data_IF_438756842046
#
_entry.id   IF_438756842046
#
_cell.length_a   1.000
_cell.length_b   1.000
_cell.length_c   1.000
_cell.angle_alpha   90.00
_cell.angle_beta   90.00
_cell.angle_gamma   90.00
#
_symmetry.space_group_name_H-M   'P 1'
#
loop_
_entity.id
_entity.type
_entity.pdbx_description
1 polymer ?
#
# COMPACT_ATOMS: atom_id res chain seq x y z
N UNK A 1 -15.81 -5.20 -38.21
CA UNK A 1 -15.61 -4.39 -37.26
C UNK A 1 -15.13 -5.46 -36.43
N UNK A 2 -13.96 -5.48 -35.95
CA UNK A 2 -13.59 -6.19 -34.84
C UNK A 2 -13.73 -6.04 -33.41
N UNK A 3 -13.92 -7.07 -33.18
CA UNK A 3 -14.56 -6.69 -31.30
C UNK A 3 -12.86 -7.07 -30.16
N UNK A 4 -12.02 -6.25 -30.77
CA UNK A 4 -10.99 -6.08 -29.92
C UNK A 4 -11.39 -6.27 -28.62
N UNK A 5 -11.08 -7.96 -28.10
CA UNK A 5 -11.63 -8.10 -26.61
C UNK A 5 -10.69 -7.26 -26.04
N UNK A 6 -11.99 -6.64 -25.18
CA UNK A 6 -11.00 -5.16 -24.02
C UNK A 6 -10.58 -6.31 -22.40
N UNK A 7 -9.30 -5.96 -22.78
CA UNK A 7 -8.71 -6.14 -22.14
C UNK A 7 -8.81 -6.36 -20.14
N UNK A 8 -9.00 -7.56 -20.07
CA UNK A 8 -9.18 -8.67 -19.00
C UNK A 8 -8.66 -7.90 -17.67
N UNK A 9 -8.84 -7.15 -16.33
CA UNK A 9 -8.19 -6.99 -15.40
C UNK A 9 -7.45 -7.97 -14.80
N UNK A 10 -7.58 -9.19 -15.01
CA UNK A 10 -6.96 -9.89 -14.04
C UNK A 10 -6.22 -10.82 -14.97
N UNK A 11 -5.04 -11.11 -14.42
CA UNK A 11 -3.83 -12.13 -15.13
C UNK A 11 -3.96 -13.57 -14.01
N UNK A 12 -3.19 -14.35 -15.08
CA UNK A 12 -3.38 -15.71 -14.79
C UNK A 12 -2.84 -15.60 -12.96
N UNK A 13 -3.52 -16.16 -12.22
CA UNK A 13 -2.97 -16.21 -10.75
C UNK A 13 -3.67 -14.81 -9.28
N UNK A 14 -4.51 -14.12 -10.52
CA UNK A 14 -5.03 -13.26 -9.71
C UNK A 14 -5.95 -13.30 -8.84
N UNK A 15 -6.60 -13.49 -7.71
CA UNK A 15 -8.30 -13.73 -7.31
C UNK A 15 -9.29 -13.17 -7.60
N UNK A 16 -10.43 -13.35 -7.87
CA UNK A 16 -11.54 -12.60 -8.43
C UNK A 16 -11.55 -12.88 -10.09
N UNK A 17 -12.22 -12.42 -10.91
CA UNK A 17 -12.14 -12.30 -12.38
C UNK A 17 -13.06 -13.22 -12.87
N UNK A 18 -13.60 -12.94 -14.16
CA UNK A 18 -14.90 -13.88 -14.70
C UNK A 18 -16.11 -14.48 -14.22
N UNK A 19 -16.58 -13.55 -13.59
CA UNK A 19 -18.13 -13.65 -13.28
C UNK A 19 -18.51 -14.50 -12.33
N UNK A 20 -17.06 -14.69 -11.58
CA UNK A 20 -17.06 -15.72 -10.03
C UNK A 20 -17.58 -14.51 -9.11
N UNK A 21 -18.06 -15.25 -7.47
CA UNK A 21 -18.35 -14.42 -6.54
C UNK A 21 -16.66 -13.87 -6.29
N UNK A 22 -16.35 -12.57 -6.17
CA UNK A 22 -14.87 -12.27 -5.78
C UNK A 22 -14.52 -10.56 -5.67
N UNK A 23 -13.20 -10.57 -5.75
CA UNK A 23 -13.29 -9.02 -5.79
C UNK A 23 -12.84 -8.17 -7.10
N UNK A 24 -13.73 -7.24 -7.12
CA UNK A 24 -13.72 -6.56 -8.44
C UNK A 24 -12.26 -5.86 -8.21
N UNK A 25 -12.09 -4.94 -9.80
CA UNK A 25 -10.91 -4.18 -9.95
C UNK A 25 -11.65 -2.44 -9.59
N UNK A 26 -10.59 -1.77 -9.17
CA UNK A 26 -10.44 -0.29 -8.80
C UNK A 26 -10.02 0.56 -9.96
N UNK A 27 -10.14 1.85 -9.86
CA UNK A 27 -8.82 2.79 -10.92
C UNK A 27 -9.04 3.98 -9.21
N UNK A 28 -8.34 4.69 -9.13
CA UNK A 28 -7.90 5.18 -8.26
C UNK A 28 -6.77 6.24 -8.39
N UNK A 29 -7.20 7.59 -7.81
CA UNK A 29 -5.92 8.52 -8.45
C UNK A 29 -4.99 8.63 -7.51
N UNK A 30 -3.23 9.10 -8.02
CA UNK A 30 -2.48 9.21 -6.98
C UNK A 30 -2.61 9.83 -5.68
N UNK A 31 -3.92 10.62 -5.47
CA UNK A 31 -4.26 11.54 -4.06
C UNK A 31 -5.15 10.69 -3.58
N UNK A 32 -5.31 8.99 -4.02
CA UNK A 32 -6.56 8.47 -3.30
C UNK A 32 -8.01 8.22 -3.34
N UNK A 33 -8.55 9.27 -4.70
CA UNK A 33 -9.70 9.72 -4.75
C UNK A 33 -10.19 8.19 -6.28
N UNK A 34 -11.03 7.81 -5.67
CA UNK A 34 -11.87 6.55 -6.18
C UNK A 34 -12.47 7.22 -7.76
N UNK A 35 -11.88 6.54 -8.45
CA UNK A 35 -12.58 7.18 -9.96
C UNK A 35 -13.96 6.07 -10.18
N UNK A 36 -13.51 4.48 -9.82
CA UNK A 36 -14.25 3.29 -9.95
C UNK A 36 -13.60 2.43 -8.86
N UNK A 37 -15.17 1.41 -8.71
CA UNK A 37 -14.40 0.43 -7.63
C UNK A 37 -14.87 -0.82 -7.99
N UNK A 38 -15.94 -1.08 -9.13
CA UNK A 38 -16.42 -2.17 -9.80
C UNK A 38 -16.56 -2.80 -10.67
N UNK A 39 -14.99 -2.18 -11.46
CA UNK A 39 -14.60 -2.54 -12.56
C UNK A 39 -14.47 -4.57 -13.14
N UNK A 40 -14.66 -4.60 -14.74
CA UNK A 40 -14.94 -6.24 -14.87
C UNK A 40 -13.72 -5.79 -16.10
N UNK A 41 -13.37 -4.85 -16.83
CA UNK A 41 -12.39 -4.48 -17.47
C UNK A 41 -12.14 -3.14 -17.46
N UNK A 42 -10.39 -3.04 -18.25
CA UNK A 42 -9.45 -2.36 -17.85
C UNK A 42 -10.07 -1.44 -18.53
N UNK A 43 -10.31 0.25 -18.54
CA UNK A 43 -10.42 1.23 -19.39
C UNK A 43 -9.49 1.41 -19.95
N UNK A 44 -9.75 1.75 -21.83
CA UNK A 44 -8.90 1.98 -23.00
C UNK A 44 -7.81 3.63 -22.39
N UNK A 45 -8.68 4.30 -21.64
CA UNK A 45 -8.08 5.47 -21.17
C UNK A 45 -8.49 5.53 -19.82
N UNK A 46 -7.53 5.97 -18.63
CA UNK A 46 -7.67 6.34 -17.33
C UNK A 46 -8.24 7.74 -17.25
N UNK A 47 -7.86 8.62 -17.85
CA UNK A 47 -7.58 9.94 -17.67
C UNK A 47 -6.84 11.02 -16.70
N UNK A 48 -7.33 11.85 -16.13
CA UNK A 48 -7.06 12.64 -14.93
C UNK A 48 -8.05 12.56 -14.25
N UNK A 49 -7.64 13.11 -12.63
CA UNK A 49 -8.55 12.74 -11.69
C UNK A 49 -9.18 14.30 -11.87
N UNK A 50 -10.82 14.28 -12.28
CA UNK A 50 -11.79 15.09 -11.78
C UNK A 50 -11.45 16.60 -10.56
N UNK A 51 -11.04 15.78 -9.61
CA UNK A 51 -11.20 16.19 -8.55
C UNK A 51 -10.23 17.14 -7.94
N UNK A 52 -8.71 16.42 -8.32
CA UNK A 52 -7.03 16.92 -8.43
C UNK A 52 -5.79 17.11 -9.47
N UNK A 53 -6.77 16.53 -10.36
CA UNK A 53 -5.60 16.28 -11.73
C UNK A 53 -4.45 15.68 -11.97
N UNK A 54 -4.61 14.86 -10.71
CA UNK A 54 -3.66 13.95 -10.54
C UNK A 54 -3.94 12.24 -11.45
N UNK A 55 -2.49 11.81 -12.14
CA UNK A 55 -3.07 10.37 -13.15
C UNK A 55 -3.86 9.16 -11.96
N UNK A 56 -4.84 8.73 -12.75
CA UNK A 56 -5.42 7.68 -12.59
C UNK A 56 -4.58 6.67 -12.56
N UNK A 57 -4.80 5.33 -11.73
CA UNK A 57 -3.75 4.12 -12.21
C UNK A 57 -5.04 3.16 -12.03
N UNK A 58 -4.89 1.68 -12.68
CA UNK A 58 -5.62 0.98 -12.21
C UNK A 58 -5.20 -0.54 -11.90
N UNK A 59 -3.90 -0.08 -11.98
CA UNK A 59 -2.69 -1.20 -11.41
C UNK A 59 -1.44 -0.72 -10.33
N UNK A 60 -0.96 -1.94 -9.26
CA UNK A 60 0.03 -1.70 -8.93
C UNK A 60 1.48 -1.15 -9.85
N UNK A 61 2.10 0.30 -9.19
CA UNK A 61 3.36 0.35 -10.11
C UNK A 61 4.24 -0.49 -9.52
N UNK A 62 4.46 -1.46 -8.59
CA UNK A 62 5.28 -2.01 -8.09
C UNK A 62 5.38 -2.99 -9.07
N UNK A 63 4.60 -3.96 -9.50
CA UNK A 63 4.41 -5.15 -9.68
C UNK A 63 3.16 -5.54 -10.48
N UNK A 64 2.44 -4.29 -11.06
CA UNK A 64 1.40 -4.73 -12.35
C UNK A 64 -0.04 -5.58 -11.83
N UNK A 65 -0.11 -5.56 -10.76
CA UNK A 65 -1.63 -6.23 -10.25
C UNK A 65 -2.67 -4.96 -10.05
N UNK A 66 -3.83 -5.59 -10.50
CA UNK A 66 -4.71 -4.94 -10.26
C UNK A 66 -4.70 -4.15 -8.55
N UNK A 67 -5.57 -2.64 -8.91
CA UNK A 67 -6.02 -2.57 -7.46
C UNK A 67 -7.43 -3.22 -7.46
N UNK A 68 -7.39 -3.54 -5.95
CA UNK A 68 -8.50 -4.48 -5.58
C UNK A 68 -9.19 -3.21 -4.97
N UNK A 69 -10.69 -3.69 -5.74
CA UNK A 69 -11.89 -3.09 -5.67
C UNK A 69 -12.77 -3.80 -4.51
N UNK A 70 -13.71 -3.63 -5.10
CA UNK A 70 -15.51 -3.99 -4.09
C UNK A 70 -15.66 -5.12 -3.71
N UNK A 71 -15.50 -5.80 -3.25
CA UNK A 71 -16.07 -7.36 -2.81
C UNK A 71 -17.49 -7.27 -4.35
N UNK A 72 -17.79 -8.37 -5.06
CA UNK A 72 -19.10 -8.62 -5.61
C UNK A 72 -19.38 -9.49 -5.06
N UNK A 73 -20.50 -9.46 -4.21
CA UNK A 73 -21.79 -11.25 -3.77
C UNK A 73 -23.15 -10.59 -4.40
N UNK A 74 -23.43 -11.38 -5.56
CA UNK A 74 -24.74 -11.17 -6.03
C UNK A 74 -26.01 -10.63 -4.88
N UNK A 75 -26.94 -10.09 -4.91
CA UNK A 75 -28.01 -10.30 -3.72
C UNK A 75 -27.85 -9.10 -2.48
N UNK A 76 -26.25 -8.72 -2.64
CA UNK A 76 -26.20 -7.96 -1.20
C UNK A 76 -25.98 -6.38 -1.90
N UNK A 77 -26.55 -5.65 -1.23
CA UNK A 77 -26.87 -3.98 -1.38
C UNK A 77 -25.41 -4.31 -0.21
N UNK A 78 -24.58 -2.81 -0.02
CA UNK A 78 -23.49 -2.27 1.03
C UNK A 78 -23.58 -0.25 0.60
N UNK A 79 -24.13 -0.06 1.55
CA UNK A 79 -24.46 1.36 1.66
C UNK A 79 -22.73 2.00 2.19
N UNK A 80 -21.97 0.99 2.60
CA UNK A 80 -20.24 1.50 2.97
C UNK A 80 -19.76 2.56 1.68
N UNK A 81 -19.20 3.23 1.89
CA UNK A 81 -18.23 3.72 0.99
C UNK A 81 -17.30 3.27 0.82
N UNK A 82 -16.83 2.94 -0.40
CA UNK A 82 -15.35 1.80 -0.80
C UNK A 82 -14.56 3.34 -0.72
N UNK A 83 -13.25 2.76 0.46
CA UNK A 83 -12.00 2.91 0.95
C UNK A 83 -11.10 2.12 -0.11
N UNK A 84 -10.02 2.63 -0.84
CA UNK A 84 -9.12 2.42 -1.75
C UNK A 84 -8.30 1.06 -0.76
N UNK A 85 -7.88 0.42 -0.81
CA UNK A 85 -6.82 -0.48 -0.45
C UNK A 85 -5.35 0.54 0.11
N UNK A 86 -4.73 0.46 1.20
CA UNK A 86 -2.99 1.61 1.27
C UNK A 86 -2.15 0.50 0.40
N UNK A 87 -2.09 -1.04 0.49
CA UNK A 87 -1.34 -1.85 0.16
C UNK A 87 -1.78 -2.26 -1.10
N UNK A 88 -0.72 -2.89 -1.60
CA UNK A 88 -0.94 -3.91 -2.85
C UNK A 88 -1.26 -5.02 -2.61
N UNK A 89 -2.18 -6.12 -2.53
CA UNK A 89 -2.87 -7.46 -2.36
C UNK A 89 -1.86 -8.28 -3.22
N UNK A 90 -0.90 -8.03 -3.82
CA UNK A 90 -0.07 -8.96 -4.82
C UNK A 90 0.76 -8.93 -4.26
N UNK A 91 1.86 -7.77 -4.23
CA UNK A 91 3.09 -7.63 -3.59
C UNK A 91 3.45 -6.41 -2.12
N UNK A 92 2.49 -6.45 -1.49
CA UNK A 92 2.43 -5.86 -0.39
C UNK A 92 2.90 -4.07 -0.54
N UNK A 93 3.42 -3.85 -1.42
CA UNK A 93 3.64 -2.22 -1.37
C UNK A 93 2.82 -1.49 -1.71
N UNK A 94 3.34 -0.54 -0.53
CA UNK A 94 2.31 0.51 -0.62
C UNK A 94 1.74 1.46 -1.75
N UNK A 95 0.87 1.86 -1.94
CA UNK A 95 -0.04 3.13 -2.76
C UNK A 95 0.59 3.99 -2.59
N UNK A 96 0.63 4.65 -3.89
CA UNK A 96 0.46 6.15 -3.53
C UNK A 96 -0.12 7.08 -2.46
N UNK A 97 -1.27 6.73 -2.07
CA UNK A 97 -2.08 7.87 -1.31
C UNK A 97 -2.30 6.53 0.27
N UNK A 98 -1.26 5.87 0.27
CA UNK A 98 -0.91 5.35 1.79
C UNK A 98 -0.79 6.27 2.73
N UNK A 99 -1.65 6.51 3.68
CA UNK A 99 -1.01 7.27 4.58
C UNK A 99 0.11 7.09 5.46
N UNK A 100 1.27 8.28 6.23
CA UNK A 100 2.29 7.69 6.86
C UNK A 100 1.95 6.58 7.83
N UNK A 101 0.47 7.23 8.68
CA UNK A 101 0.61 6.01 10.03
C UNK A 101 -0.13 4.30 9.25
N UNK A 102 -0.75 4.33 8.14
CA UNK A 102 -1.25 3.33 7.55
C UNK A 102 0.39 2.45 6.86
N UNK A 103 1.72 3.37 6.71
CA UNK A 103 2.86 3.02 6.19
C UNK A 103 3.31 2.39 7.77
N UNK A 104 2.94 2.85 8.70
CA UNK A 104 3.70 2.06 10.03
C UNK A 104 3.09 1.05 10.85
N UNK A 105 1.98 1.05 10.51
CA UNK A 105 0.98 0.16 11.23
C UNK A 105 1.16 -1.07 9.92
N UNK A 106 1.61 -1.16 8.77
CA UNK A 106 2.30 -1.94 8.20
C UNK A 106 3.78 -2.51 8.62
N UNK A 107 4.54 -1.81 8.75
CA UNK A 107 6.08 -1.90 8.99
C UNK A 107 5.63 -2.75 10.79
N UNK A 108 4.53 -2.47 11.35
CA UNK A 108 4.41 -2.97 12.75
C UNK A 108 4.12 -4.55 12.20
N UNK A 109 3.29 -4.59 11.50
CA UNK A 109 2.78 -6.29 10.87
C UNK A 109 4.17 -6.96 10.01
N UNK A 110 4.74 -6.29 9.90
CA UNK A 110 6.14 -7.42 9.08
C UNK A 110 6.85 -7.50 10.75
N UNK A 111 7.05 -6.60 11.46
CA UNK A 111 7.97 -6.95 12.62
C UNK A 111 7.16 -7.52 13.55
N UNK A 112 5.90 -8.34 13.53
CA UNK A 112 5.25 -8.98 14.63
C UNK A 112 5.13 -10.93 13.77
N UNK A 113 6.18 -10.50 12.44
CA UNK A 113 6.29 -12.32 11.94
C UNK A 113 7.97 -12.50 12.00
N UNK A 114 8.92 -11.39 12.34
CA UNK A 114 9.83 -11.35 12.57
C UNK A 114 10.52 -12.02 13.95
N UNK A 115 11.29 -12.97 14.28
CA UNK A 115 11.61 -13.74 15.34
C UNK A 115 12.28 -12.67 16.18
N UNK A 116 11.90 -11.74 16.77
CA UNK A 116 12.69 -10.99 17.67
C UNK A 116 12.52 -10.93 19.28
N UNK A 117 13.74 -11.08 20.07
CA UNK A 117 13.35 -11.21 21.53
C UNK A 117 12.77 -10.26 22.19
N UNK A 118 11.79 -10.20 23.35
CA UNK A 118 10.81 -9.82 24.18
C UNK A 118 12.14 -8.16 24.44
N UNK A 119 13.27 -8.11 24.86
CA UNK A 119 13.61 -6.81 24.93
C UNK A 119 14.14 -6.22 23.81
N UNK A 120 14.46 -6.66 23.08
CA UNK A 120 14.18 -6.23 21.51
C UNK A 120 13.02 -5.42 20.82
N UNK A 121 12.00 -6.12 21.20
CA UNK A 121 10.75 -6.47 20.63
C UNK A 121 10.43 -4.63 21.36
N UNK A 122 10.32 -5.01 22.59
CA UNK A 122 9.73 -3.74 23.56
C UNK A 122 10.35 -2.41 23.62
N UNK A 123 11.71 -2.43 23.23
CA UNK A 123 12.53 -1.32 22.50
C UNK A 123 12.02 -1.06 21.11
N UNK A 124 11.87 -1.76 20.10
CA UNK A 124 10.96 -1.19 19.04
C UNK A 124 9.31 -0.86 18.74
N UNK A 125 8.76 -1.29 19.91
CA UNK A 125 7.38 -0.87 19.84
C UNK A 125 7.51 0.55 20.75
N UNK A 126 8.31 0.60 21.32
CA UNK A 126 8.47 1.90 22.01
C UNK A 126 8.66 2.79 21.09
N UNK A 127 9.66 2.34 20.24
CA UNK A 127 10.38 3.89 18.97
C UNK A 127 9.03 3.75 17.77
N UNK A 128 8.47 2.48 17.65
CA UNK A 128 7.32 2.99 16.46
C UNK A 128 6.34 3.75 17.03
N UNK A 129 6.00 3.72 18.23
CA UNK A 129 4.81 4.89 19.12
C UNK A 129 5.34 6.43 18.95
N UNK A 130 6.92 6.26 19.15
CA UNK A 130 7.06 8.20 19.22
C UNK A 130 6.96 8.38 17.66
N UNK A 131 7.03 7.16 16.76
CA UNK A 131 7.23 7.80 15.31
C UNK A 131 5.77 7.95 15.19
N UNK A 132 4.59 7.15 15.09
CA UNK A 132 3.44 7.46 15.41
C UNK A 132 2.92 8.61 16.11
N UNK A 133 3.09 8.79 16.50
CA UNK A 133 2.58 10.31 17.85
C UNK A 133 3.55 11.56 17.47
N UNK A 134 4.33 11.48 16.64
CA UNK A 134 5.34 12.63 16.12
C UNK A 134 4.27 13.50 15.71
N UNK A 135 4.50 14.38 15.83
CA UNK A 135 3.87 16.03 15.18
C UNK A 135 3.95 16.47 14.21
N UNK A 136 5.73 16.56 13.99
CA UNK A 136 6.70 17.03 13.26
C UNK A 136 7.64 17.77 14.17
N UNK A 137 7.69 17.56 15.28
CA UNK A 137 8.70 18.02 16.52
C UNK A 137 10.15 17.00 16.91
N UNK A 138 10.07 15.45 15.99
CA UNK A 138 10.89 14.62 15.30
C UNK A 138 12.13 15.72 14.66
N UNK A 139 13.55 15.50 15.21
CA UNK A 139 14.02 15.91 14.68
C UNK A 139 14.84 14.83 13.45
N UNK A 140 15.55 15.21 12.19
CA UNK A 140 15.87 13.80 11.46
C UNK A 140 16.83 13.25 11.94
N UNK A 141 17.67 13.98 12.96
CA UNK A 141 18.92 12.86 13.92
C UNK A 141 17.77 11.97 14.91
N UNK A 142 17.27 12.17 15.65
CA UNK A 142 16.10 11.33 16.24
C UNK A 142 15.46 10.19 15.67
N UNK A 143 15.20 10.39 14.01
CA UNK A 143 14.41 9.41 13.40
C UNK A 143 15.52 9.04 13.12
N UNK A 144 16.38 9.44 12.40
CA UNK A 144 17.71 8.24 12.36
C UNK A 144 17.99 7.23 13.26
N UNK A 145 18.08 8.01 14.03
CA UNK A 145 18.83 7.21 15.43
C UNK A 145 17.80 6.02 15.74
N UNK A 146 16.79 6.45 15.63
CA UNK A 146 15.57 5.55 15.75
C UNK A 146 15.57 4.16 14.88
N UNK A 147 15.38 4.67 13.25
CA UNK A 147 15.68 3.45 12.27
C UNK A 147 16.63 2.86 12.18
N UNK A 148 17.82 3.09 12.81
CA UNK A 148 19.28 2.67 12.71
C UNK A 148 18.88 1.61 13.67
N UNK A 149 18.26 1.66 15.15
CA UNK A 149 18.63 1.07 16.41
C UNK A 149 17.43 -0.06 15.71
N UNK A 150 16.19 0.01 14.91
CA UNK A 150 15.23 -1.24 14.37
C UNK A 150 16.22 -1.60 13.41
N UNK A 151 17.06 -1.11 12.72
CA UNK A 151 17.68 -1.88 11.94
C UNK A 151 19.16 -2.62 12.51
N UNK A 152 19.15 -2.57 13.77
CA UNK A 152 20.06 -3.92 14.30
C UNK A 152 19.30 -4.47 14.98
N UNK A 153 17.99 -4.08 15.52
CA UNK A 153 17.24 -5.38 16.33
C UNK A 153 16.40 -6.27 15.50
N UNK A 154 15.74 -6.16 14.56
CA UNK A 154 15.06 -6.16 13.66
C UNK A 154 15.83 -5.96 11.53
N UNK A 155 16.57 -6.79 11.84
CA UNK A 155 17.44 -6.31 9.92
C UNK A 155 16.16 -7.29 8.78
N UNK A 156 15.19 -7.73 9.13
CA UNK A 156 14.59 -8.23 8.62
C UNK A 156 13.52 -7.33 7.99
N UNK A 157 13.05 -6.81 8.56
CA UNK A 157 11.85 -5.58 8.36
C UNK A 157 13.07 -4.34 7.11
N UNK A 158 14.03 -4.85 6.72
CA UNK A 158 14.47 -3.86 5.51
C UNK A 158 15.10 -4.68 4.33
N UNK A 159 14.28 -5.88 4.61
CA UNK A 159 14.47 -6.44 3.43
C UNK A 159 13.17 -5.60 2.06
N UNK A 160 13.06 -6.56 1.23
CA UNK A 160 12.58 -6.58 -0.01
C UNK A 160 10.82 -5.67 0.39
N UNK A 161 10.04 -6.79 0.98
CA UNK A 161 9.11 -6.31 1.84
C UNK A 161 8.33 -4.93 2.40
N UNK A 162 9.57 -4.73 3.73
CA UNK A 162 9.68 -3.79 4.53
C UNK A 162 9.99 -2.01 3.59
N UNK A 163 10.83 -2.67 2.73
CA UNK A 163 11.69 -1.97 1.94
C UNK A 163 10.73 -1.00 1.20
N UNK A 164 10.01 -1.35 0.26
CA UNK A 164 8.61 -0.94 -0.29
C UNK A 164 7.91 -0.39 0.30
N UNK A 165 8.06 -0.31 1.57
CA UNK A 165 6.55 0.69 2.84
C UNK A 165 7.99 1.72 2.92
N UNK A 166 9.17 1.77 4.01
CA UNK A 166 9.63 2.24 4.57
C UNK A 166 10.17 3.88 3.75
N UNK A 167 9.92 3.32 2.44
CA UNK A 167 10.52 4.68 1.48
C UNK A 167 9.38 5.73 1.59
N UNK A 168 8.14 5.67 2.00
CA UNK A 168 7.27 6.37 2.43
C UNK A 168 7.20 7.05 3.42
N UNK A 169 7.90 6.87 4.59
CA UNK A 169 7.99 6.98 5.91
C UNK A 169 9.12 7.83 6.67
N UNK A 170 10.11 7.73 5.96
CA UNK A 170 11.66 8.26 6.50
C UNK A 170 11.78 9.22 5.67
N UNK A 171 12.16 10.25 6.44
CA UNK A 171 12.92 11.21 6.08
C UNK A 171 14.15 11.05 4.62
N UNK A 172 14.51 12.04 3.66
CA UNK A 172 15.06 11.44 2.70
C UNK A 172 16.80 11.62 3.22
N UNK A 173 17.34 11.64 4.04
CA UNK A 173 18.60 11.79 4.58
C UNK A 173 18.50 10.27 5.50
N UNK A 174 17.32 10.08 6.10
CA UNK A 174 16.84 8.43 6.87
C UNK A 174 17.40 7.46 5.46
N UNK A 175 16.51 7.86 4.25
CA UNK A 175 16.56 6.93 3.40
C UNK A 175 17.65 6.60 2.98
N UNK A 176 18.79 7.77 2.67
CA UNK A 176 19.84 7.71 1.97
C UNK A 176 21.04 6.36 3.13
N UNK A 177 20.87 6.89 4.46
CA UNK A 177 21.16 6.68 5.82
C UNK A 177 21.36 4.84 5.53
N UNK A 178 20.58 4.66 5.73
CA UNK A 178 19.56 3.26 5.80
C UNK A 178 20.02 2.15 4.45
N UNK A 179 20.39 2.88 3.20
CA UNK A 179 20.84 2.20 1.85
C UNK A 179 19.60 1.91 1.30
N UNK A 180 17.96 2.32 1.48
CA UNK A 180 16.96 2.14 0.34
C UNK A 180 17.04 2.40 -0.52
#
# INVERSE_FOLDING_TARGET
MSTEARRAFWRSGEPGGNGEPGWQAATVCRRGHVQGYSLQHEPDDLGKCPRCGADVLSRCRHCGFRIRGRRYRPQVISATQFTPPPFCDGCGAAHPWATREQRLYELQNLLDQEEIDDVDRLWIDEQMYRLRADDGSMTEKQEKDIWAGVKRRAPGLFDTAGKAVLSGVVSAGVHAALGL
#
